data_IF_655106205068
#
_entry.id   IF_655106205068
#
_cell.length_a   1.000
_cell.length_b   1.000
_cell.length_c   1.000
_cell.angle_alpha   90.00
_cell.angle_beta   90.00
_cell.angle_gamma   90.00
#
_symmetry.space_group_name_H-M   'P 1'
#
loop_
_entity.id
_entity.type
_entity.pdbx_description
1 polymer ?
#
# COMPACT_ATOMS: atom_id res chain seq x y z
N UNK A 1 45.04 -21.92 -17.51
CA UNK A 1 44.75 -20.15 -17.85
C UNK A 1 43.74 -19.61 -16.61
N UNK A 2 44.35 -19.26 -15.83
CA UNK A 2 43.63 -18.81 -14.43
C UNK A 2 43.21 -17.29 -14.73
N UNK A 3 41.75 -17.16 -14.82
CA UNK A 3 40.69 -15.76 -14.65
C UNK A 3 41.72 -14.93 -13.57
N UNK A 4 41.92 -13.58 -13.55
CA UNK A 4 42.63 -13.13 -12.49
C UNK A 4 41.17 -12.89 -11.13
N UNK A 5 41.35 -12.64 -10.28
CA UNK A 5 40.75 -12.98 -9.11
C UNK A 5 40.32 -11.70 -8.80
N UNK A 6 40.96 -10.41 -9.50
CA UNK A 6 40.46 -8.90 -9.76
C UNK A 6 39.11 -9.21 -10.82
N UNK A 7 39.61 -9.93 -11.64
CA UNK A 7 37.78 -10.08 -12.89
C UNK A 7 36.58 -10.72 -11.81
N UNK A 8 37.23 -11.58 -11.13
CA UNK A 8 35.81 -12.33 -10.60
C UNK A 8 34.70 -11.34 -9.09
N UNK A 9 35.81 -10.60 -8.50
CA UNK A 9 35.72 -9.19 -7.97
C UNK A 9 34.55 -8.15 -8.24
N UNK A 10 35.04 -7.71 -9.98
CA UNK A 10 34.42 -6.77 -10.27
C UNK A 10 33.00 -7.74 -10.81
N UNK A 11 32.84 -8.59 -11.57
CA UNK A 11 31.56 -9.31 -11.86
C UNK A 11 30.71 -9.41 -10.66
N UNK A 12 30.96 -9.65 -9.36
CA UNK A 12 30.32 -10.12 -7.97
C UNK A 12 29.79 -8.58 -8.03
N UNK A 13 30.34 -7.52 -7.89
CA UNK A 13 29.60 -6.12 -7.39
C UNK A 13 29.55 -5.86 -8.61
N UNK A 14 29.16 -5.76 -9.73
CA UNK A 14 28.00 -5.71 -11.04
C UNK A 14 27.01 -6.73 -11.07
N UNK A 15 26.78 -7.95 -10.28
CA UNK A 15 26.12 -8.94 -10.24
C UNK A 15 25.31 -8.35 -8.83
N UNK A 16 26.25 -7.60 -7.75
CA UNK A 16 24.99 -7.51 -6.50
C UNK A 16 24.82 -6.07 -6.88
N UNK A 17 24.76 -5.54 -8.02
CA UNK A 17 24.35 -3.90 -8.09
C UNK A 17 23.20 -3.72 -8.94
N UNK A 18 23.12 -5.13 -9.83
CA UNK A 18 21.63 -5.43 -10.88
C UNK A 18 21.01 -6.30 -9.71
N UNK A 19 19.29 -5.91 -9.29
CA UNK A 19 18.16 -6.77 -8.96
C UNK A 19 18.06 -6.16 -7.26
N UNK A 20 18.34 -5.32 -6.81
CA UNK A 20 17.30 -4.83 -5.63
C UNK A 20 16.39 -3.87 -6.28
N UNK A 21 15.89 -4.47 -7.49
CA UNK A 21 14.16 -3.98 -7.90
C UNK A 21 13.37 -4.67 -6.94
N UNK A 22 12.90 -4.57 -5.66
CA UNK A 22 12.30 -4.59 -5.16
C UNK A 22 11.28 -4.28 -5.91
N UNK A 23 10.16 -5.06 -5.75
CA UNK A 23 8.81 -4.99 -6.31
C UNK A 23 7.94 -4.04 -5.65
N UNK A 24 8.28 -3.23 -5.37
CA UNK A 24 7.85 -1.82 -4.97
C UNK A 24 6.41 -2.07 -5.20
N UNK A 25 5.24 -2.14 -4.40
CA UNK A 25 4.20 -1.63 -4.69
C UNK A 25 3.48 -0.56 -5.25
N UNK A 26 3.34 -0.35 -6.56
CA UNK A 26 3.23 1.00 -7.32
C UNK A 26 2.01 1.67 -6.24
N UNK A 27 2.48 2.60 -5.43
CA UNK A 27 2.06 3.67 -4.64
C UNK A 27 1.95 5.39 -4.78
N UNK A 28 2.85 5.40 -5.78
CA UNK A 28 3.14 6.98 -5.79
C UNK A 28 2.55 7.42 -7.38
N UNK A 29 2.08 6.32 -8.13
CA UNK A 29 1.31 6.50 -9.53
C UNK A 29 0.40 7.78 -8.83
N UNK A 30 -0.09 8.71 -9.97
CA UNK A 30 -0.89 9.52 -10.22
C UNK A 30 -2.24 8.96 -10.23
N UNK A 31 -3.64 9.14 -9.48
CA UNK A 31 -5.08 8.63 -9.87
C UNK A 31 -5.36 9.57 -10.47
N UNK A 32 -5.89 11.09 -9.97
CA UNK A 32 -6.58 12.31 -10.23
C UNK A 32 -5.83 13.46 -9.64
N UNK A 33 -6.22 14.77 -9.53
CA UNK A 33 -5.83 15.98 -9.13
C UNK A 33 -7.68 16.49 -9.57
N UNK A 34 -7.72 17.23 -8.24
CA UNK A 34 -8.91 18.76 -8.34
C UNK A 34 -8.04 19.93 -7.92
N UNK A 35 -8.38 20.62 -8.55
CA UNK A 35 -7.73 22.22 -8.42
C UNK A 35 -8.92 23.19 -8.37
N UNK A 36 -9.13 24.10 -7.45
CA UNK A 36 -10.14 25.46 -7.63
C UNK A 36 -9.99 25.90 -9.01
N UNK A 37 -10.94 26.96 -9.03
CA UNK A 37 -10.96 27.58 -10.69
C UNK A 37 -10.58 29.21 -9.89
N UNK A 38 -10.30 29.11 -8.52
CA UNK A 38 -10.12 30.68 -8.10
C UNK A 38 -8.34 30.44 -7.85
N UNK A 39 -7.81 31.44 -8.53
CA UNK A 39 -6.01 31.52 -8.66
C UNK A 39 -6.32 32.49 -6.88
N UNK A 40 -4.93 32.37 -5.88
CA UNK A 40 -4.82 33.20 -5.10
C UNK A 40 -4.19 34.19 -5.44
N UNK A 41 -4.26 35.26 -4.57
CA UNK A 41 -4.34 36.56 -5.49
C UNK A 41 -2.74 37.06 -4.10
N UNK A 42 -1.32 36.87 -4.32
CA UNK A 42 -0.62 36.59 -3.01
C UNK A 42 0.44 37.60 -3.31
N UNK A 43 0.55 38.95 -3.41
CA UNK A 43 1.23 40.43 -3.58
C UNK A 43 2.18 40.51 -2.64
N UNK A 44 1.81 39.93 -1.56
CA UNK A 44 3.12 40.06 0.33
C UNK A 44 3.54 38.50 -0.04
N UNK A 45 3.41 37.66 -0.84
CA UNK A 45 3.77 35.97 -0.12
C UNK A 45 2.97 35.42 0.69
N UNK A 46 2.66 35.94 1.91
CA UNK A 46 1.49 35.29 2.96
C UNK A 46 0.61 34.23 2.68
N UNK A 47 0.29 33.95 1.39
CA UNK A 47 -0.24 32.53 1.24
C UNK A 47 1.05 31.96 0.89
N UNK A 48 1.96 31.88 -0.04
CA UNK A 48 2.20 30.97 -0.29
C UNK A 48 3.64 30.68 0.47
N UNK A 49 4.05 31.41 1.65
CA UNK A 49 4.27 31.29 3.18
C UNK A 49 3.72 30.09 3.69
N UNK A 50 2.55 30.48 3.95
CA UNK A 50 1.83 29.63 4.82
C UNK A 50 1.17 28.01 4.42
N UNK A 51 1.34 27.99 2.91
CA UNK A 51 1.15 26.71 2.17
C UNK A 51 2.47 25.90 2.21
N UNK A 52 3.37 26.67 2.15
CA UNK A 52 4.81 25.69 2.25
C UNK A 52 4.63 25.27 3.71
N UNK A 53 4.59 25.95 4.44
CA UNK A 53 4.39 25.86 5.96
C UNK A 53 3.69 24.64 6.54
N UNK A 54 1.98 24.44 5.87
CA UNK A 54 1.49 23.47 5.85
C UNK A 54 2.23 22.13 5.42
N UNK A 55 2.71 22.23 4.28
CA UNK A 55 3.23 20.99 3.17
C UNK A 55 4.58 20.28 4.37
N UNK A 56 5.29 21.37 4.75
CA UNK A 56 6.17 21.05 5.49
C UNK A 56 6.04 20.38 6.58
N UNK A 57 4.48 20.79 7.46
CA UNK A 57 4.04 20.27 8.53
C UNK A 57 3.50 18.73 8.18
N UNK A 58 2.62 18.89 7.32
CA UNK A 58 1.89 17.22 6.86
C UNK A 58 3.20 16.26 6.09
N UNK A 59 4.17 17.30 5.52
CA UNK A 59 5.15 16.18 5.17
C UNK A 59 6.01 15.29 6.87
N UNK A 60 6.19 16.36 7.35
CA UNK A 60 6.99 15.92 8.59
C UNK A 60 6.50 14.55 9.39
N UNK A 61 4.97 15.54 9.36
CA UNK A 61 3.81 14.05 10.10
C UNK A 61 3.69 12.72 9.39
N UNK A 62 3.80 12.65 8.44
CA UNK A 62 3.93 11.23 7.44
C UNK A 62 4.81 10.42 7.98
N UNK A 63 6.14 10.97 8.64
CA UNK A 63 7.01 10.26 9.14
C UNK A 63 6.78 8.84 10.21
N UNK A 64 5.54 9.49 11.56
CA UNK A 64 4.80 9.20 12.52
C UNK A 64 3.44 8.23 12.33
N UNK A 65 2.33 9.58 11.31
CA UNK A 65 1.02 8.47 11.83
C UNK A 65 1.01 8.47 9.79
N UNK A 66 -0.19 8.08 9.40
CA UNK A 66 -1.38 7.97 8.47
C UNK A 66 -2.08 8.63 7.87
N UNK A 67 -2.50 9.79 8.82
CA UNK A 67 -3.39 11.11 8.74
C UNK A 67 -2.99 12.04 9.38
N UNK A 68 -3.16 12.65 8.79
CA UNK A 68 -2.93 14.26 10.16
C UNK A 68 -3.58 15.37 8.89
N UNK A 69 -4.04 16.08 9.96
CA UNK A 69 -4.75 17.61 9.96
C UNK A 69 -4.07 18.86 10.32
N UNK A 70 -3.89 19.34 9.43
CA UNK A 70 -3.49 21.07 10.19
C UNK A 70 -4.35 22.10 9.60
N UNK A 71 -3.58 23.52 10.60
CA UNK A 71 -4.07 24.84 9.93
C UNK A 71 -2.76 25.86 10.09
N UNK A 72 -2.61 26.68 9.15
CA UNK A 72 -1.84 27.61 9.29
C UNK A 72 -2.31 28.70 8.06
N UNK A 73 -1.37 29.87 8.88
CA UNK A 73 -1.39 31.14 8.26
C UNK A 73 -2.45 31.73 9.43
N UNK A 74 -2.98 33.51 9.16
CA UNK A 74 -3.56 34.17 10.07
C UNK A 74 -4.30 34.37 9.44
N UNK A 75 -6.28 34.93 9.62
CA UNK A 75 -6.61 36.14 9.06
C UNK A 75 -7.07 35.22 7.62
N UNK A 76 -7.14 36.28 6.76
CA UNK A 76 -7.79 35.62 5.23
C UNK A 76 -6.54 34.78 4.76
N UNK A 77 -5.32 34.57 5.14
CA UNK A 77 -4.37 33.75 5.03
C UNK A 77 -4.74 32.15 5.31
N UNK A 78 -5.43 32.61 6.41
CA UNK A 78 -5.71 30.33 6.57
C UNK A 78 -6.10 29.77 5.80
N UNK A 79 -5.30 28.69 5.90
CA UNK A 79 -5.80 27.17 5.62
C UNK A 79 -5.58 26.21 6.23
N UNK A 80 -6.13 25.16 5.68
CA UNK A 80 -6.45 24.06 6.43
C UNK A 80 -6.00 22.96 5.18
N UNK A 81 -5.11 22.25 5.06
CA UNK A 81 -4.78 20.70 4.91
C UNK A 81 -4.51 19.37 5.58
N UNK A 82 -4.60 18.58 4.35
CA UNK A 82 -4.38 17.21 5.32
C UNK A 82 -3.63 16.52 4.62
N UNK A 83 -3.28 15.10 4.92
CA UNK A 83 -2.96 14.06 4.15
C UNK A 83 -3.21 12.75 5.06
N UNK A 84 -3.67 11.65 3.98
CA UNK A 84 -3.99 11.00 4.19
C UNK A 84 -3.31 9.06 3.49
N UNK A 85 -2.28 8.61 3.86
CA UNK A 85 -1.63 7.22 3.46
C UNK A 85 -2.73 5.85 3.36
N UNK A 86 -2.67 5.16 2.31
CA UNK A 86 -3.22 4.04 2.67
C UNK A 86 -2.88 3.29 4.10
N UNK A 87 -3.86 2.84 4.74
CA UNK A 87 -3.60 2.02 5.78
C UNK A 87 -2.60 0.65 5.81
N UNK A 88 -2.26 0.29 4.27
CA UNK A 88 -1.46 -0.88 4.38
C UNK A 88 0.26 -0.46 4.33
N UNK A 89 0.17 0.51 3.95
CA UNK A 89 1.62 1.18 4.00
C UNK A 89 2.70 1.11 5.15
N UNK A 90 4.07 1.36 5.07
CA UNK A 90 5.20 1.47 6.40
C UNK A 90 4.62 3.14 6.39
N UNK A 91 5.28 3.54 7.47
CA UNK A 91 5.57 5.20 7.87
C UNK A 91 6.29 5.44 6.79
N UNK A 92 7.41 4.40 6.62
CA UNK A 92 8.64 4.81 5.48
C UNK A 92 7.90 5.71 3.41
N UNK A 93 6.97 4.31 3.71
CA UNK A 93 6.24 4.53 1.75
C UNK A 93 5.25 5.63 1.85
N UNK A 94 4.28 5.93 3.50
CA UNK A 94 3.28 6.95 3.43
C UNK A 94 4.85 7.87 3.23
N UNK A 95 5.45 7.97 3.57
CA UNK A 95 6.62 9.45 4.01
C UNK A 95 7.03 9.38 2.33
N UNK A 96 7.41 8.50 1.62
CA UNK A 96 7.65 8.41 0.53
C UNK A 96 6.39 9.31 -0.35
N UNK A 97 5.45 8.61 -0.42
CA UNK A 97 4.38 9.05 -0.54
C UNK A 97 4.12 10.81 -0.84
N UNK A 98 3.64 11.12 0.58
CA UNK A 98 3.25 12.24 0.62
C UNK A 98 4.29 13.19 0.53
N UNK A 99 5.65 13.00 0.25
CA UNK A 99 6.72 13.76 -0.25
C UNK A 99 6.91 14.11 -1.30
N UNK A 100 6.43 13.78 -2.58
CA UNK A 100 5.85 13.95 -3.76
C UNK A 100 4.42 15.00 -3.87
N UNK A 101 3.63 14.97 -3.10
CA UNK A 101 2.17 15.73 -3.30
C UNK A 101 2.73 17.20 -3.41
N UNK A 102 3.63 17.78 -2.20
CA UNK A 102 3.87 19.36 -2.64
C UNK A 102 4.27 19.56 -4.34
N UNK A 103 5.35 19.23 -4.84
CA UNK A 103 5.62 19.56 -6.11
C UNK A 103 4.70 18.85 -7.09
N UNK A 104 4.00 17.59 -7.00
CA UNK A 104 3.27 17.66 -7.86
C UNK A 104 1.94 18.35 -7.94
N UNK A 105 1.24 19.24 -6.81
CA UNK A 105 0.20 20.10 -6.60
C UNK A 105 0.79 21.37 -7.45
N UNK A 106 1.68 21.79 -7.12
CA UNK A 106 2.37 23.03 -7.78
C UNK A 106 2.20 22.66 -9.29
N UNK A 107 2.55 21.08 -9.41
CA UNK A 107 3.02 21.32 -11.07
C UNK A 107 1.68 20.88 -11.62
N UNK A 108 0.55 20.63 -11.26
CA UNK A 108 -0.72 20.31 -11.57
C UNK A 108 -1.58 20.96 -11.67
N UNK A 109 -1.79 22.13 -10.76
CA UNK A 109 -2.69 23.05 -9.99
C UNK A 109 -2.33 24.74 -9.55
N UNK A 110 -1.12 24.51 -10.13
CA UNK A 110 -0.32 26.10 -9.71
C UNK A 110 -0.31 26.59 -8.28
N UNK A 111 -0.52 28.02 -8.56
CA UNK A 111 -1.26 28.79 -6.93
C UNK A 111 -2.67 28.86 -7.32
N UNK A 112 -3.16 27.77 -6.55
CA UNK A 112 -4.91 28.24 -6.55
C UNK A 112 -5.38 28.04 -4.92
N UNK A 113 -6.51 28.29 -4.56
CA UNK A 113 -6.91 28.77 -2.93
C UNK A 113 -7.75 27.06 -2.87
N UNK A 114 -7.62 26.20 -3.60
CA UNK A 114 -7.62 24.47 -3.41
C UNK A 114 -7.46 23.57 -3.98
N UNK A 115 -6.67 22.54 -3.50
CA UNK A 115 -6.36 21.41 -4.10
C UNK A 115 -6.00 19.87 -3.57
N UNK A 116 -6.55 19.30 -4.43
CA UNK A 116 -6.35 17.73 -4.21
C UNK A 116 -5.33 17.01 -5.00
N UNK A 117 -4.62 16.64 -4.53
CA UNK A 117 -4.03 15.45 -5.75
C UNK A 117 -3.38 13.84 -4.63
N UNK A 118 -3.97 13.01 -5.69
CA UNK A 118 -4.51 11.45 -5.07
C UNK A 118 -3.64 10.80 -5.97
N UNK A 119 -2.54 10.05 -5.40
CA UNK A 119 -1.91 8.75 -5.79
C UNK A 119 -2.57 7.91 -5.12
N UNK A 120 -2.13 6.39 -6.12
CA UNK A 120 -2.10 5.00 -5.34
C UNK A 120 -2.05 4.54 -3.89
N UNK A 121 -0.98 5.83 -2.69
CA UNK A 121 -0.77 5.40 -1.82
C UNK A 121 -1.38 6.52 -0.65
N UNK A 122 -1.56 7.87 -1.35
CA UNK A 122 -1.61 8.80 -0.51
C UNK A 122 -2.23 9.90 -1.14
N UNK A 123 -3.07 10.47 -0.51
CA UNK A 123 -3.07 12.33 -1.18
C UNK A 123 -2.94 13.07 -0.32
N UNK A 124 -3.20 14.20 -1.11
CA UNK A 124 -3.21 15.43 0.13
C UNK A 124 -4.00 16.87 -0.46
N UNK A 125 -4.55 17.18 0.41
CA UNK A 125 -5.73 18.56 0.52
C UNK A 125 -5.56 19.43 0.83
N UNK A 126 -5.63 20.76 0.22
CA UNK A 126 -5.80 21.76 1.17
C UNK A 126 -6.83 22.93 0.63
N UNK A 127 -7.45 23.12 1.24
CA UNK A 127 -8.24 24.40 1.63
C UNK A 127 -7.94 25.91 2.10
N UNK A 128 -8.38 27.47 1.52
CA UNK A 128 -8.53 28.31 2.05
C UNK A 128 -9.92 28.23 2.82
N UNK A 129 -9.43 29.16 4.04
CA UNK A 129 -11.17 29.14 4.82
C UNK A 129 -12.27 29.62 4.01
N UNK A 130 -13.36 29.22 4.31
CA UNK A 130 -13.98 29.43 3.66
C UNK A 130 -14.73 29.54 2.36
N UNK A 131 -13.65 27.75 1.99
CA UNK A 131 -14.20 27.14 0.87
C UNK A 131 -15.21 26.69 0.94
N UNK A 132 -15.92 26.33 -0.02
CA UNK A 132 -17.82 25.77 -0.26
C UNK A 132 -17.36 24.25 0.29
N UNK A 133 -17.60 23.94 1.21
CA UNK A 133 -17.98 22.76 1.66
C UNK A 133 -18.78 21.97 0.60
N UNK A 134 -18.66 20.87 0.27
CA UNK A 134 -18.95 19.40 -0.66
C UNK A 134 -19.19 18.44 0.25
N UNK A 135 -20.48 17.66 0.14
CA UNK A 135 -20.74 16.76 0.64
C UNK A 135 -19.45 15.33 0.62
N UNK A 136 -19.70 14.81 1.47
CA UNK A 136 -18.63 13.73 1.72
C UNK A 136 -18.66 12.67 1.03
N UNK A 137 -19.75 12.32 0.49
CA UNK A 137 -20.44 11.39 -0.32
C UNK A 137 -20.42 11.94 -2.06
N UNK A 138 -19.88 12.77 -2.32
CA UNK A 138 -19.94 13.36 -3.53
C UNK A 138 -19.09 12.76 -4.30
N UNK A 139 -19.27 12.07 -5.65
CA UNK A 139 -18.23 11.30 -6.40
C UNK A 139 -16.85 12.72 -6.95
N UNK A 140 -15.72 12.04 -7.16
CA UNK A 140 -14.21 13.04 -7.61
C UNK A 140 -13.91 12.62 -8.31
N UNK A 141 -13.81 10.94 -8.79
CA UNK A 141 -13.31 10.42 -9.36
C UNK A 141 -13.33 8.48 -9.54
N UNK A 142 -13.52 8.17 -11.07
CA UNK A 142 -13.60 6.82 -10.86
C UNK A 142 -13.02 6.14 -12.38
N UNK A 143 -12.46 5.01 -11.84
CA UNK A 143 -12.11 4.41 -12.99
C UNK A 143 -12.42 2.93 -13.36
N UNK A 144 -12.93 2.63 -14.28
CA UNK A 144 -13.65 0.98 -14.24
C UNK A 144 -12.63 0.28 -15.67
N UNK A 145 -12.30 -1.09 -15.02
CA UNK A 145 -11.40 -1.78 -16.03
C UNK A 145 -12.35 -2.73 -16.79
N UNK A 146 -11.69 -4.12 -17.80
CA UNK A 146 -12.14 -4.16 -18.53
C UNK A 146 -13.66 -5.35 -18.03
N UNK A 147 -14.67 -5.36 -18.97
CA UNK A 147 -15.83 -6.32 -18.32
C UNK A 147 -15.64 -7.77 -19.02
N UNK A 148 -16.51 -8.39 -18.52
CA UNK A 148 -16.95 -10.21 -18.82
C UNK A 148 -15.06 -10.48 -18.37
N UNK A 149 -14.33 -10.71 -17.97
CA UNK A 149 -13.45 -11.61 -18.27
C UNK A 149 -13.06 -12.55 -16.87
N UNK A 150 -14.16 -12.13 -15.63
CA UNK A 150 -14.05 -12.93 -14.96
C UNK A 150 -15.37 -14.35 -14.60
N UNK A 151 -15.79 -14.24 -15.92
CA UNK A 151 -16.92 -15.75 -16.05
C UNK A 151 -17.73 -15.27 -15.37
N UNK A 152 -19.09 -16.73 -15.19
CA UNK A 152 -20.45 -16.22 -14.50
C UNK A 152 -20.39 -16.29 -13.12
N UNK A 153 -21.29 -16.03 -12.09
CA UNK A 153 -21.11 -15.98 -10.86
C UNK A 153 -19.84 -14.76 -10.39
N UNK A 154 -19.50 -13.42 -11.04
CA UNK A 154 -18.68 -12.50 -10.94
C UNK A 154 -18.86 -11.16 -10.04
N UNK A 155 -20.80 -11.12 -10.68
CA UNK A 155 -21.57 -10.37 -9.10
C UNK A 155 -21.51 -11.14 -8.23
N UNK A 156 -21.69 -11.89 -8.12
CA UNK A 156 -22.20 -12.52 -6.44
C UNK A 156 -20.68 -12.64 -5.71
N UNK A 157 -19.75 -13.03 -6.32
CA UNK A 157 -18.75 -12.52 -5.73
C UNK A 157 -18.29 -11.44 -5.59
N UNK A 158 -18.45 -10.16 -5.85
CA UNK A 158 -17.77 -9.00 -6.33
C UNK A 158 -18.99 -8.08 -5.03
N UNK A 159 -20.26 -8.63 -4.90
CA UNK A 159 -21.19 -7.88 -3.99
C UNK A 159 -20.88 -8.85 -2.85
N UNK A 160 -20.38 -10.07 -2.84
CA UNK A 160 -19.46 -10.44 -1.59
C UNK A 160 -18.87 -10.09 -0.98
N UNK A 161 -17.82 -10.17 -1.96
CA UNK A 161 -16.52 -8.95 -1.30
C UNK A 161 -16.44 -7.66 -0.44
N UNK A 162 -17.61 -7.08 -1.37
CA UNK A 162 -17.84 -5.86 -0.79
C UNK A 162 -19.09 -5.76 0.41
N UNK A 163 -19.61 -6.44 0.70
CA UNK A 163 -20.33 -6.30 2.40
C UNK A 163 -18.92 -6.97 3.31
N UNK A 164 -18.14 -7.76 3.03
CA UNK A 164 -17.75 -8.24 4.06
C UNK A 164 -16.61 -6.76 4.09
N UNK A 165 -15.80 -5.99 3.31
CA UNK A 165 -15.18 -4.85 2.98
C UNK A 165 -16.02 -4.11 3.70
N UNK A 166 -17.20 -3.85 3.96
CA UNK A 166 -18.41 -2.49 4.42
C UNK A 166 -17.85 -2.80 5.86
N UNK A 167 -18.41 -3.98 6.06
CA UNK A 167 -18.04 -4.56 7.54
C UNK A 167 -16.76 -4.03 8.55
N UNK A 168 -15.76 -4.61 7.51
CA UNK A 168 -14.74 -4.84 7.87
C UNK A 168 -13.51 -3.19 7.95
N UNK A 169 -14.25 -1.88 7.52
CA UNK A 169 -14.09 -0.93 7.42
C UNK A 169 -14.56 -0.60 8.91
N UNK A 170 -15.26 -0.78 9.38
CA UNK A 170 -16.38 -0.51 10.47
C UNK A 170 -15.10 -1.13 11.61
N UNK A 171 -15.27 -2.24 11.64
CA UNK A 171 -14.95 -3.07 13.00
C UNK A 171 -12.92 -2.32 13.16
N UNK A 172 -11.98 -2.25 12.02
CA UNK A 172 -10.71 -1.43 11.86
C UNK A 172 -10.86 -0.28 11.92
N UNK A 173 -11.75 0.39 11.97
CA UNK A 173 -11.65 1.85 12.77
C UNK A 173 -10.91 2.69 11.00
N UNK A 174 -11.71 2.70 9.93
CA UNK A 174 -11.48 3.05 8.44
C UNK A 174 -10.34 2.52 7.58
N UNK A 175 -9.79 1.77 7.66
CA UNK A 175 -9.07 0.76 6.73
C UNK A 175 -9.47 -0.48 6.45
N UNK A 176 -9.49 -0.86 5.52
CA UNK A 176 -9.77 -2.41 5.51
C UNK A 176 -9.53 -2.79 3.78
N UNK A 177 -8.88 -3.85 4.13
CA UNK A 177 -8.73 -4.77 2.33
C UNK A 177 -8.67 -6.38 2.78
N UNK A 178 -9.47 -7.30 1.79
CA UNK A 178 -9.35 -8.38 2.03
C UNK A 178 -9.30 -9.24 0.55
N UNK A 179 -9.38 -10.47 0.37
CA UNK A 179 -9.84 -11.21 -0.82
C UNK A 179 -10.55 -12.10 -0.74
N UNK A 180 -11.37 -12.57 -1.57
CA UNK A 180 -12.33 -13.47 -1.37
C UNK A 180 -12.45 -13.70 -2.88
N UNK A 181 -11.99 -15.32 -3.11
CA UNK A 181 -11.73 -15.94 -3.71
C UNK A 181 -10.41 -15.04 -4.83
N UNK A 182 -10.53 -15.21 -6.00
CA UNK A 182 -9.91 -14.39 -6.68
C UNK A 182 -10.42 -12.77 -6.77
N UNK A 183 -10.81 -12.40 -6.07
CA UNK A 183 -11.54 -10.73 -6.52
C UNK A 183 -10.47 -10.12 -4.83
N UNK A 184 -10.05 -9.53 -5.35
CA UNK A 184 -9.53 -8.59 -3.83
C UNK A 184 -9.63 -6.71 -3.66
N UNK A 185 -10.32 -6.88 -2.69
CA UNK A 185 -10.96 -5.80 -2.15
C UNK A 185 -10.57 -4.62 -1.06
N UNK A 186 -10.69 -3.00 -1.25
CA UNK A 186 -10.01 -2.44 -0.74
C UNK A 186 -10.97 -1.36 -0.13
N UNK A 187 -11.04 -0.72 0.78
CA UNK A 187 -12.00 0.15 1.67
C UNK A 187 -11.14 1.30 2.42
N UNK A 188 -11.52 2.54 2.17
CA UNK A 188 -10.95 3.33 3.00
C UNK A 188 -11.85 4.83 3.26
N UNK A 189 -11.86 4.93 4.36
CA UNK A 189 -12.68 6.93 4.83
C UNK A 189 -11.51 7.78 4.98
N UNK A 190 -11.60 8.99 4.98
CA UNK A 190 -10.81 9.63 5.59
C UNK A 190 -10.50 9.96 7.38
N UNK A 191 -9.14 9.74 8.12
CA UNK A 191 -8.93 9.34 9.48
C UNK A 191 -9.90 10.23 10.20
N UNK A 192 -10.69 11.40 9.49
CA UNK A 192 -11.29 11.82 10.76
C UNK A 192 -13.17 11.59 10.69
N UNK A 193 -13.41 10.93 9.69
CA UNK A 193 -14.70 9.97 9.76
C UNK A 193 -15.12 9.11 10.66
N UNK A 194 -15.83 9.16 11.83
CA UNK A 194 -16.78 8.28 12.72
C UNK A 194 -16.93 7.44 12.49
N UNK A 195 -16.90 6.10 12.81
CA UNK A 195 -16.82 4.87 12.24
C UNK A 195 -18.03 4.19 11.24
N UNK A 196 -19.23 4.88 11.83
CA UNK A 196 -20.48 4.52 11.63
C UNK A 196 -20.68 5.96 10.12
N UNK A 197 -19.97 6.97 9.90
CA UNK A 197 -20.12 7.45 8.58
C UNK A 197 -19.34 6.97 7.84
N UNK A 198 -18.18 6.60 7.98
CA UNK A 198 -17.04 5.57 7.52
C UNK A 198 -18.14 4.70 6.78
N UNK A 199 -18.58 3.44 7.89
CA UNK A 199 -19.64 2.74 6.97
C UNK A 199 -20.76 3.26 6.16
N UNK A 200 -21.28 4.35 6.54
CA UNK A 200 -22.31 4.82 4.93
C UNK A 200 -21.23 5.04 3.85
N UNK A 201 -20.45 5.80 4.31
CA UNK A 201 -19.62 6.29 3.10
C UNK A 201 -18.87 5.37 2.14
N UNK A 202 -18.78 3.98 2.47
CA UNK A 202 -18.08 3.03 1.95
C UNK A 202 -19.59 2.22 1.08
N UNK A 203 -20.54 2.35 1.90
CA UNK A 203 -21.79 1.70 1.44
C UNK A 203 -22.26 2.52 0.58
N UNK A 204 -21.94 4.27 0.57
CA UNK A 204 -22.07 5.10 -0.72
C UNK A 204 -21.29 4.75 -1.88
N UNK A 205 -20.07 4.74 -1.34
CA UNK A 205 -18.96 4.28 -2.93
C UNK A 205 -19.20 2.68 -3.72
N UNK A 206 -19.40 1.88 -2.76
CA UNK A 206 -20.48 0.48 -3.36
C UNK A 206 -20.91 0.58 -4.60
N UNK A 207 -22.63 0.98 -3.94
CA UNK A 207 -23.19 1.80 -4.94
C UNK A 207 -23.45 2.19 -6.01
N UNK A 208 -22.08 3.45 -5.89
CA UNK A 208 -21.79 4.29 -6.92
C UNK A 208 -20.74 2.94 -8.01
N UNK A 209 -20.01 2.31 -7.57
CA UNK A 209 -19.35 1.32 -8.19
C UNK A 209 -20.24 0.09 -8.77
N UNK A 210 -21.23 -0.11 -8.53
CA UNK A 210 -22.39 -0.75 -8.99
C UNK A 210 -23.16 -0.07 -10.32
N UNK A 211 -23.31 1.41 -10.09
CA UNK A 211 -23.78 2.28 -10.98
C UNK A 211 -22.42 2.35 -11.97
N UNK A 212 -21.94 3.05 -11.69
CA UNK A 212 -20.86 3.34 -12.51
C UNK A 212 -19.66 2.45 -13.28
N UNK A 213 -19.28 1.29 -12.81
CA UNK A 213 -18.41 0.38 -13.25
C UNK A 213 -19.56 -1.19 -13.35
N UNK A 214 -20.47 -1.12 -13.26
CA UNK A 214 -21.71 -2.26 -13.67
C UNK A 214 -21.08 -3.39 -13.84
N UNK A 215 -20.49 -4.43 -14.85
CA UNK A 215 -19.81 -5.73 -15.13
C UNK A 215 -18.42 -5.69 -14.78
N UNK A 216 -18.01 -4.08 -14.89
CA UNK A 216 -16.30 -4.37 -14.87
C UNK A 216 -15.85 -5.32 -13.83
N UNK A 217 -14.25 -6.05 -14.16
CA UNK A 217 -13.91 -6.63 -13.07
C UNK A 217 -13.21 -6.14 -12.00
N UNK A 218 -12.94 -4.95 -12.57
CA UNK A 218 -11.86 -3.90 -11.66
C UNK A 218 -12.05 -2.99 -11.70
N UNK A 219 -12.29 -2.09 -10.53
CA UNK A 219 -12.65 -0.26 -10.83
C UNK A 219 -11.83 0.40 -9.34
N UNK A 220 -12.19 1.52 -9.28
CA UNK A 220 -11.75 2.40 -7.88
C UNK A 220 -12.72 3.39 -8.52
N UNK A 221 -13.17 3.87 -7.19
CA UNK A 221 -14.71 4.50 -6.80
C UNK A 221 -13.99 5.42 -5.54
N UNK A 222 -13.75 7.00 -5.72
CA UNK A 222 -13.37 8.23 -5.00
C UNK A 222 -14.53 8.81 -4.79
N UNK A 223 -14.79 8.75 -3.79
CA UNK A 223 -15.76 10.14 -3.07
C UNK A 223 -14.75 11.03 -2.53
N UNK A 224 -15.57 12.09 -1.71
CA UNK A 224 -14.67 13.15 -1.16
C UNK A 224 -14.03 12.81 0.29
N UNK A 225 -14.52 11.81 0.95
CA UNK A 225 -14.64 11.19 2.69
C UNK A 225 -14.34 9.62 2.62
N UNK A 226 -14.56 8.83 1.51
CA UNK A 226 -13.87 7.49 1.26
C UNK A 226 -13.11 6.91 -0.17
N UNK A 227 -12.85 5.91 -0.22
CA UNK A 227 -12.57 5.28 -1.48
C UNK A 227 -13.37 3.98 -1.59
N UNK A 228 -13.05 3.02 -2.51
CA UNK A 228 -12.99 1.63 -3.18
C UNK A 228 -12.55 1.25 -3.92
N UNK A 229 -11.37 -0.04 -3.72
CA UNK A 229 -10.66 -0.18 -4.72
C UNK A 229 -11.40 -1.37 -5.49
N UNK A 230 -11.54 -2.19 -6.74
CA UNK A 230 -11.55 -3.85 -6.36
C UNK A 230 -10.36 -4.43 -7.97
N UNK A 231 -10.14 -5.37 -7.42
CA UNK A 231 -9.67 -6.38 -8.98
C UNK A 231 -9.68 -7.60 -9.08
N UNK A 232 -9.93 -8.17 -10.10
CA UNK A 232 -10.18 -9.47 -10.45
C UNK A 232 -9.03 -10.18 -10.71
N UNK A 233 -8.40 -11.06 -10.02
CA UNK A 233 -6.81 -12.05 -10.65
C UNK A 233 -7.21 -12.92 -11.35
N UNK A 234 -7.63 -13.93 -12.52
CA UNK A 234 -8.15 -15.03 -12.88
C UNK A 234 -6.83 -15.93 -12.37
N UNK A 235 -6.04 -16.08 -11.69
CA UNK A 235 -5.14 -16.96 -11.79
C UNK A 235 -4.64 -17.09 -10.02
N UNK A 236 -5.60 -16.18 -9.14
CA UNK A 236 -5.74 -15.69 -7.71
C UNK A 236 -5.12 -14.41 -7.20
N UNK A 237 -5.49 -14.37 -6.63
CA UNK A 237 -5.12 -12.68 -6.03
C UNK A 237 -3.63 -12.82 -5.50
N UNK A 238 -2.57 -12.71 -5.86
CA UNK A 238 -1.06 -12.33 -5.31
C UNK A 238 -1.29 -12.26 -3.59
N UNK A 239 -0.38 -13.21 -3.27
CA UNK A 239 -0.24 -13.26 -1.76
C UNK A 239 0.63 -12.34 -1.67
N UNK A 240 1.16 -11.57 -0.39
CA UNK A 240 2.40 -11.09 -0.39
C UNK A 240 3.46 -12.58 0.14
N UNK A 241 3.67 -13.15 -0.68
CA UNK A 241 4.53 -14.36 -0.55
C UNK A 241 6.14 -14.00 0.38
N UNK A 242 6.26 -14.52 1.53
CA UNK A 242 7.55 -14.65 2.15
C UNK A 242 8.06 -15.90 1.19
N UNK A 243 8.74 -15.68 0.53
CA UNK A 243 9.78 -16.30 -0.55
C UNK A 243 9.37 -18.46 0.41
N UNK A 244 8.51 -19.31 -0.32
CA UNK A 244 8.97 -20.45 -0.18
C UNK A 244 8.04 -21.00 -1.18
N UNK A 245 9.03 -21.97 -1.81
CA UNK A 245 8.55 -22.76 -3.06
C UNK A 245 7.32 -23.62 -3.17
N UNK A 246 6.67 -24.28 -4.51
CA UNK A 246 5.98 -24.59 -4.78
C UNK A 246 5.84 -26.38 -4.01
N UNK A 247 4.82 -26.35 -3.78
CA UNK A 247 3.85 -27.68 -3.76
C UNK A 247 2.80 -27.88 -3.60
N UNK A 248 2.01 -28.62 -4.61
CA UNK A 248 0.34 -28.66 -4.90
C UNK A 248 -0.25 -29.57 -4.00
N UNK A 249 -1.23 -29.67 -2.81
CA UNK A 249 -2.57 -30.56 -2.63
C UNK A 249 -3.02 -29.70 -1.65
N UNK A 250 -4.33 -29.54 -2.04
CA UNK A 250 -5.97 -30.01 -1.47
C UNK A 250 -5.82 -29.58 0.27
N UNK A 251 -6.89 -29.12 0.36
CA UNK A 251 -8.01 -29.12 0.97
C UNK A 251 -7.96 -29.02 2.76
N UNK A 252 -7.80 -27.58 3.74
CA UNK A 252 -9.09 -27.94 4.32
C UNK A 252 -8.96 -26.53 5.56
N UNK A 253 -10.23 -25.94 5.48
CA UNK A 253 -10.13 -24.40 6.20
C UNK A 253 -10.15 -24.86 7.68
N UNK A 254 -9.32 -24.01 8.68
CA UNK A 254 -9.78 -24.27 9.82
C UNK A 254 -9.53 -22.98 10.45
N UNK A 255 -10.41 -21.95 10.63
CA UNK A 255 -10.42 -20.78 11.29
C UNK A 255 -9.88 -20.67 12.83
N UNK A 256 -9.48 -20.77 13.25
CA UNK A 256 -8.88 -19.93 15.02
C UNK A 256 -7.71 -19.08 14.99
N UNK A 257 -7.69 -18.02 15.62
CA UNK A 257 -7.01 -16.73 16.38
C UNK A 257 -6.01 -17.15 16.78
N UNK A 258 -5.37 -15.45 16.70
CA UNK A 258 -4.63 -14.96 17.99
C UNK A 258 -2.94 -15.13 18.07
N UNK A 259 -2.06 -14.01 18.24
CA UNK A 259 -0.85 -14.34 19.38
C UNK A 259 0.25 -14.27 18.42
N UNK A 260 1.23 -12.82 18.71
CA UNK A 260 2.48 -12.66 18.87
C UNK A 260 3.17 -13.97 19.58
N UNK A 261 3.90 -14.63 19.10
CA UNK A 261 4.97 -14.94 20.00
C UNK A 261 6.13 -15.74 19.15
N UNK A 262 7.23 -15.49 19.65
CA UNK A 262 8.82 -14.93 19.20
C UNK A 262 9.78 -16.40 19.16
N UNK A 263 8.51 -17.73 18.99
CA UNK A 263 9.18 -19.09 18.19
C UNK A 263 10.01 -19.23 17.20
N UNK A 264 10.25 -18.56 16.63
CA UNK A 264 10.68 -18.60 14.74
C UNK A 264 12.31 -18.70 14.75
N UNK A 265 12.98 -17.47 15.76
CA UNK A 265 14.80 -17.74 15.59
C UNK A 265 15.31 -18.73 16.25
N UNK A 266 14.39 -19.76 16.89
CA UNK A 266 15.16 -20.83 17.74
C UNK A 266 15.55 -22.47 16.51
N UNK A 267 14.59 -22.36 15.87
CA UNK A 267 14.14 -23.44 15.18
C UNK A 267 15.80 -23.61 14.07
N UNK A 268 16.53 -21.73 13.32
CA UNK A 268 16.98 -22.05 12.25
C UNK A 268 18.60 -22.16 13.00
N UNK A 269 18.72 -21.46 14.44
CA UNK A 269 20.25 -21.65 14.96
C UNK A 269 20.37 -23.60 15.43
N UNK A 270 19.38 -24.13 15.94
CA UNK A 270 19.56 -25.28 16.37
C UNK A 270 19.94 -26.33 14.85
N UNK A 271 19.00 -26.04 13.65
CA UNK A 271 19.04 -27.23 12.45
C UNK A 271 20.74 -26.86 11.88
N UNK A 272 21.16 -25.67 11.88
CA UNK A 272 22.52 -25.58 11.31
C UNK A 272 23.57 -26.20 12.28
N UNK A 273 23.38 -26.39 13.21
CA UNK A 273 24.08 -26.78 14.51
C UNK A 273 24.67 -28.51 14.20
N UNK A 274 23.67 -28.73 14.57
CA UNK A 274 22.78 -30.53 14.16
C UNK A 274 23.98 -30.79 12.82
N UNK A 275 23.17 -30.35 11.88
CA UNK A 275 24.18 -30.67 10.58
C UNK A 275 25.57 -30.79 10.57
N UNK A 276 25.87 -29.20 10.88
CA UNK A 276 27.71 -29.41 11.01
C UNK A 276 28.36 -30.95 12.10
N UNK A 277 27.58 -30.77 12.67
CA UNK A 277 27.86 -32.25 13.63
C UNK A 277 27.43 -33.42 13.19
N UNK A 278 26.97 -33.67 11.99
CA UNK A 278 26.50 -35.31 11.15
C UNK A 278 27.59 -34.96 10.52
N UNK A 279 27.75 -33.86 9.55
CA UNK A 279 29.26 -33.75 8.53
C UNK A 279 30.26 -33.82 9.35
N UNK A 280 30.91 -33.59 10.49
CA UNK A 280 31.87 -33.86 10.91
C UNK A 280 32.42 -35.24 11.55
N UNK A 281 31.21 -35.95 11.92
CA UNK A 281 31.32 -37.47 12.65
C UNK A 281 31.30 -38.23 10.89
N UNK A 282 30.38 -37.85 9.73
CA UNK A 282 30.98 -38.34 8.82
C UNK A 282 32.24 -38.69 8.03
N UNK A 283 32.53 -37.48 7.98
CA UNK A 283 34.04 -37.09 7.61
C UNK A 283 35.51 -37.83 8.56
N UNK A 284 34.95 -38.08 10.10
CA UNK A 284 35.78 -38.86 11.09
C UNK A 284 35.65 -40.35 10.70
N UNK A 285 34.48 -41.13 10.13
CA UNK A 285 34.13 -41.99 9.90
C UNK A 285 35.17 -42.76 8.71
N UNK A 286 34.73 -41.55 7.21
CA UNK A 286 35.42 -41.73 6.49
C UNK A 286 36.97 -41.83 6.57
N UNK A 287 37.45 -41.39 7.37
CA UNK A 287 38.71 -41.04 7.26
C UNK A 287 39.06 -42.08 7.88
N UNK A 288 38.05 -42.80 9.17
CA UNK A 288 38.43 -44.16 9.89
C UNK A 288 38.89 -45.42 8.72
N UNK A 289 38.22 -45.30 7.72
CA UNK A 289 38.11 -46.17 6.76
C UNK A 289 39.08 -46.22 6.14
N UNK A 290 39.44 -45.37 5.84
CA UNK A 290 40.70 -44.86 5.06
C UNK A 290 41.88 -45.64 5.92
N UNK A 291 42.16 -45.08 6.72
CA UNK A 291 43.21 -45.55 7.55
C UNK A 291 43.75 -46.83 8.08
N UNK A 292 42.44 -47.77 7.69
CA UNK A 292 41.67 -49.20 7.81
C UNK A 292 42.27 -49.90 6.66
N UNK A 293 42.40 -49.01 5.08
CA UNK A 293 42.98 -49.56 3.71
C UNK A 293 44.56 -49.38 3.34
N UNK A 294 45.26 -48.22 4.36
CA UNK A 294 46.58 -48.46 4.09
C UNK A 294 47.64 -49.10 5.57
N UNK A 295 47.36 -50.47 6.03
CA UNK A 295 47.69 -51.39 6.55
C UNK A 295 47.32 -52.56 6.64
N UNK A 296 46.89 -52.85 4.96
CA UNK A 296 47.44 -54.40 4.34
C UNK A 296 47.93 -54.14 3.24
N UNK A 297 49.73 -54.37 3.22
CA UNK A 297 50.56 -54.55 2.52
C UNK A 297 51.57 -55.59 3.41
#
# INVERSE_FOLDING_TARGET
MGLPLKSLFLFLFLILSSELAESASDYTTLVYKGCSKEPFTDPNGVYSQALSALFGSLVSQSTKTKFFKATTGSGQASMTGLFQCRGDLSNSDCYNCVSRLPVLSDKLCGKTTAARVQLLGCYMLYEVTGFAQISGMQILYKTCGATNAAGRGFEERRDTAFSVMENGVVSAHGFYATSYQSLYVMGQCEGDVGDSDCGECIKNAVQRAEVECGSSISGQVYLYKCFISYSYYPNGVPGRHSSSAASSSSGSFSSSPSGQNPGKTVAIILGGAAGVAFVVICLLFARSLKKKHDGMC
#
